data_IF_344821710508
#
_entry.id   IF_344821710508
#
_cell.length_a   1.000
_cell.length_b   1.000
_cell.length_c   1.000
_cell.angle_alpha   90.00
_cell.angle_beta   90.00
_cell.angle_gamma   90.00
#
_symmetry.space_group_name_H-M   'P 1'
#
loop_
_entity.id
_entity.type
_entity.pdbx_description
1 polymer ?
#
# COMPACT_ATOMS: atom_id res chain seq x y z
N UNK A 1 -16.55 16.05 12.06
CA UNK A 1 -17.41 14.90 11.01
C UNK A 1 -17.22 13.39 11.48
N UNK A 2 -18.62 12.85 11.65
CA UNK A 2 -18.79 11.36 12.41
C UNK A 2 -18.25 10.54 11.94
N UNK A 3 -17.61 9.13 12.68
CA UNK A 3 -17.05 8.04 11.71
C UNK A 3 -18.16 7.53 10.76
N UNK A 4 -19.36 7.46 11.04
CA UNK A 4 -20.03 6.75 10.08
C UNK A 4 -20.06 8.02 8.71
N UNK A 5 -20.58 9.09 8.82
CA UNK A 5 -20.80 10.14 8.09
C UNK A 5 -18.89 9.96 6.71
N UNK A 6 -17.64 9.85 7.62
CA UNK A 6 -16.52 9.62 7.25
C UNK A 6 -16.55 7.99 6.36
N UNK A 7 -17.26 7.20 6.82
CA UNK A 7 -16.95 5.91 5.65
C UNK A 7 -18.42 6.29 5.00
N UNK A 8 -19.41 6.22 4.89
CA UNK A 8 -20.10 6.65 4.04
C UNK A 8 -19.43 7.78 2.66
N UNK A 9 -18.62 8.72 2.90
CA UNK A 9 -18.27 9.80 2.34
C UNK A 9 -17.27 8.99 1.39
N UNK A 10 -16.05 8.24 2.38
CA UNK A 10 -15.10 7.32 1.61
C UNK A 10 -15.66 6.25 0.20
N UNK A 11 -16.87 5.82 1.06
CA UNK A 11 -17.22 4.73 -0.12
C UNK A 11 -18.10 5.24 -0.94
N UNK A 12 -18.36 6.74 -0.84
CA UNK A 12 -19.22 6.94 -2.24
C UNK A 12 -18.60 8.01 -2.93
N UNK A 13 -16.64 8.37 -2.37
CA UNK A 13 -15.98 8.99 -2.83
C UNK A 13 -15.65 8.73 -4.61
N UNK A 14 -15.69 9.29 -5.75
CA UNK A 14 -15.60 9.20 -6.95
C UNK A 14 -14.78 10.16 -7.55
N UNK A 15 -13.96 9.86 -8.59
CA UNK A 15 -12.77 11.02 -9.25
C UNK A 15 -13.54 11.99 -9.74
N UNK A 16 -15.04 11.38 -10.41
CA UNK A 16 -15.67 12.60 -11.14
C UNK A 16 -16.16 13.45 -10.32
N UNK A 17 -16.29 13.34 -9.08
CA UNK A 17 -17.11 14.59 -8.03
C UNK A 17 -15.65 15.23 -7.73
N UNK A 18 -14.77 15.06 -8.13
CA UNK A 18 -13.43 16.16 -7.98
C UNK A 18 -13.69 17.73 -8.22
N UNK A 19 -13.24 18.77 -7.89
CA UNK A 19 -13.53 20.18 -7.95
C UNK A 19 -12.91 20.58 -9.10
N UNK A 20 -12.10 19.90 -9.98
CA UNK A 20 -11.81 20.12 -11.71
C UNK A 20 -12.47 18.66 -12.21
N UNK A 21 -13.52 18.21 -11.89
CA UNK A 21 -14.15 16.80 -12.46
C UNK A 21 -12.59 15.62 -12.58
N UNK A 22 -13.10 14.74 -13.34
CA UNK A 22 -11.89 13.46 -13.36
C UNK A 22 -10.97 13.90 -14.54
N UNK A 23 -9.57 13.99 -13.97
CA UNK A 23 -8.27 14.74 -15.09
C UNK A 23 -7.75 13.65 -15.91
N UNK A 24 -8.69 11.98 -15.88
CA UNK A 24 -7.97 11.10 -16.55
C UNK A 24 -7.70 9.72 -15.82
N UNK A 25 -7.94 10.06 -14.61
CA UNK A 25 -7.68 9.19 -13.14
C UNK A 25 -8.26 8.14 -13.51
N UNK A 26 -7.88 6.83 -13.02
CA UNK A 26 -8.63 5.55 -12.47
C UNK A 26 -9.01 5.41 -11.30
N UNK A 27 -7.93 5.68 -10.57
CA UNK A 27 -8.00 5.53 -9.19
C UNK A 27 -6.99 6.51 -8.61
N UNK A 28 -6.99 6.79 -6.59
CA UNK A 28 -6.17 6.83 -5.90
C UNK A 28 -5.80 5.86 -5.45
N UNK A 29 -4.20 6.34 -5.50
CA UNK A 29 -3.51 5.52 -4.80
C UNK A 29 -3.06 6.03 -3.34
N UNK A 30 -3.35 5.34 -1.93
CA UNK A 30 -2.85 5.47 -0.47
C UNK A 30 -1.47 4.57 -0.29
N UNK A 31 -0.29 5.04 -0.44
CA UNK A 31 1.11 4.46 -0.15
C UNK A 31 1.39 4.74 1.02
N UNK A 32 1.76 3.67 1.68
CA UNK A 32 1.99 3.56 2.70
C UNK A 32 3.84 3.12 2.99
N UNK A 33 4.69 4.03 3.46
CA UNK A 33 5.73 3.95 3.56
C UNK A 33 6.26 4.36 4.87
N UNK A 34 7.13 3.37 5.16
CA UNK A 34 7.74 3.21 6.62
C UNK A 34 8.79 1.79 7.30
N UNK A 35 8.96 2.00 8.51
CA UNK A 35 10.21 1.03 8.99
C UNK A 35 9.19 -0.54 8.54
N UNK A 36 10.03 -1.55 8.52
CA UNK A 36 9.26 -2.97 8.86
C UNK A 36 9.18 -3.08 10.09
N UNK A 37 7.72 -4.01 10.24
CA UNK A 37 7.56 -4.07 11.75
C UNK A 37 6.73 -2.90 12.09
N UNK A 38 6.62 -1.65 11.72
CA UNK A 38 5.32 -0.29 12.12
C UNK A 38 4.37 -0.18 12.14
N UNK A 39 3.32 -1.71 11.59
CA UNK A 39 2.26 -1.36 11.81
C UNK A 39 1.20 -0.88 10.56
N UNK A 40 2.33 -0.95 9.53
CA UNK A 40 1.77 -0.50 7.91
C UNK A 40 0.36 -1.25 7.65
N UNK A 41 1.36 -3.11 7.72
CA UNK A 41 0.09 -4.06 7.87
C UNK A 41 -1.30 -3.93 8.17
N UNK A 42 -1.15 -4.07 9.60
CA UNK A 42 -2.14 -3.67 10.96
C UNK A 42 -2.95 -2.46 10.38
N UNK A 43 -2.67 -1.00 9.80
CA UNK A 43 -3.05 -0.21 9.53
C UNK A 43 -3.98 -0.48 8.37
N UNK A 44 -3.87 -1.55 7.86
CA UNK A 44 -4.51 -1.56 6.28
C UNK A 44 -5.97 -2.47 6.74
N UNK A 45 -5.42 -3.80 7.61
CA UNK A 45 -6.49 -4.50 8.49
C UNK A 45 -7.53 -3.07 9.02
N UNK A 46 -6.67 -2.58 10.17
CA UNK A 46 -8.12 -1.80 10.35
C UNK A 46 -8.84 -1.21 9.78
N UNK A 47 -8.05 -0.54 8.39
CA UNK A 47 -9.17 0.31 7.12
C UNK A 47 -10.10 -0.88 6.58
N UNK A 48 -9.38 -1.86 5.93
CA UNK A 48 -10.41 -3.08 5.10
C UNK A 48 -11.54 -3.55 6.50
N UNK A 49 -11.58 -3.65 7.71
CA UNK A 49 -12.02 -3.68 8.83
C UNK A 49 -13.35 -2.88 9.14
N UNK A 50 -13.15 -1.68 9.31
CA UNK A 50 -13.99 -0.52 9.29
C UNK A 50 -14.79 -0.33 7.90
N UNK A 51 -14.13 -0.67 6.61
CA UNK A 51 -14.83 -0.58 5.87
C UNK A 51 -16.06 -1.81 5.41
N UNK A 52 -15.23 -3.22 5.73
CA UNK A 52 -16.04 -4.08 4.91
C UNK A 52 -17.45 -4.40 5.64
N UNK A 53 -17.44 -3.75 7.26
CA UNK A 53 -18.60 -3.89 8.04
C UNK A 53 -18.80 -5.22 8.83
N UNK A 54 -17.62 -6.22 8.56
CA UNK A 54 -17.35 -7.36 8.68
C UNK A 54 -16.48 -7.76 10.03
N UNK A 55 -16.34 -9.21 10.67
CA UNK A 55 -15.89 -10.03 11.46
C UNK A 55 -14.26 -9.49 10.78
N UNK A 56 -13.29 -8.95 11.67
CA UNK A 56 -11.80 -9.08 11.41
C UNK A 56 -11.20 -10.54 10.70
N UNK A 57 -10.61 -9.93 9.58
CA UNK A 57 -9.52 -10.85 8.81
C UNK A 57 -8.50 -10.32 8.47
N UNK A 58 -7.57 -11.28 8.19
CA UNK A 58 -6.22 -10.46 7.88
C UNK A 58 -6.30 -10.54 6.77
N UNK A 59 -6.38 -9.16 6.53
CA UNK A 59 -6.01 -8.91 4.49
C UNK A 59 -4.81 -8.68 4.60
N UNK A 60 -3.71 -7.96 4.93
CA UNK A 60 -2.42 -7.72 4.66
C UNK A 60 -1.48 -8.95 6.61
N UNK A 61 -0.61 -9.84 5.60
CA UNK A 61 0.22 -10.43 6.44
C UNK A 61 0.86 -9.15 7.34
N UNK A 62 0.70 -9.68 8.50
CA UNK A 62 1.71 -8.83 9.33
C UNK A 62 2.84 -9.38 10.17
N UNK A 63 4.16 -8.55 9.39
CA UNK A 63 5.05 -9.26 9.51
C UNK A 63 5.81 -9.65 11.10
N UNK A 64 6.41 -11.47 11.82
CA UNK A 64 6.60 -11.18 12.05
C UNK A 64 7.91 -10.53 13.05
N UNK A 65 8.52 -9.86 13.92
CA UNK A 65 9.00 -8.95 14.60
C UNK A 65 10.81 -10.03 14.38
N UNK A 66 10.31 -11.62 13.93
CA UNK A 66 11.04 -12.66 14.30
C UNK A 66 12.13 -13.05 13.00
N UNK A 67 11.53 -12.80 12.03
CA UNK A 67 11.54 -13.49 10.82
C UNK A 67 12.17 -12.41 9.88
N UNK A 68 12.72 -12.47 8.80
CA UNK A 68 13.69 -11.61 8.23
C UNK A 68 13.04 -11.17 7.29
N UNK A 69 13.16 -9.69 7.01
CA UNK A 69 11.82 -8.55 6.54
C UNK A 69 11.23 -9.43 5.34
N UNK A 70 9.89 -9.96 6.07
CA UNK A 70 9.08 -10.77 4.67
C UNK A 70 8.34 -9.98 3.57
N UNK A 71 8.74 -8.70 4.03
CA UNK A 71 7.69 -7.46 3.01
C UNK A 71 8.73 -7.05 2.14
N UNK A 72 9.55 -8.37 1.43
CA UNK A 72 9.80 -7.99 -0.15
C UNK A 72 9.01 -7.46 -1.30
N UNK A 73 7.81 -7.63 -0.71
CA UNK A 73 6.66 -7.89 -1.75
C UNK A 73 5.60 -6.17 -1.62
N UNK A 74 5.08 -5.11 -2.34
CA UNK A 74 4.51 -4.15 -2.43
C UNK A 74 3.36 -5.22 -3.03
N UNK A 75 2.14 -4.29 -2.03
CA UNK A 75 1.23 -5.52 -1.96
C UNK A 75 -0.45 -4.07 -2.56
N UNK A 76 -1.58 -4.52 -2.79
CA UNK A 76 -2.04 -3.75 -3.10
C UNK A 76 -3.28 -3.94 -2.74
N UNK A 77 -4.33 -3.33 -2.21
CA UNK A 77 -5.37 -3.81 -1.14
C UNK A 77 -6.68 -2.82 -1.68
N UNK A 78 -7.51 -3.65 -3.00
CA UNK A 78 -8.93 -2.56 -3.06
C UNK A 78 -9.61 -2.03 -1.82
N UNK A 79 -9.62 -0.65 -1.15
CA UNK A 79 -10.99 0.09 -0.13
C UNK A 79 -11.76 0.11 -0.51
N UNK A 80 -12.19 1.18 -1.88
CA UNK A 80 -13.46 1.41 -2.60
C UNK A 80 -13.12 1.18 -3.70
N UNK A 81 -13.68 1.29 -5.01
CA UNK A 81 -14.12 1.09 -6.07
C UNK A 81 -12.63 2.50 -6.76
N UNK A 82 -12.63 3.52 -5.99
CA UNK A 82 -11.91 4.38 -6.52
C UNK A 82 -10.51 4.66 -5.68
N UNK A 83 -10.42 3.88 -4.51
CA UNK A 83 -9.74 3.91 -3.55
C UNK A 83 -8.71 2.22 -3.30
N UNK A 84 -7.29 2.61 -3.69
CA UNK A 84 -6.41 1.48 -3.10
C UNK A 84 -5.46 1.83 -1.95
N UNK A 85 -5.41 0.97 -1.11
CA UNK A 85 -4.11 1.08 -0.60
C UNK A 85 -3.20 0.18 -0.63
N UNK A 86 -1.92 0.49 -0.51
CA UNK A 86 -0.83 -0.09 -1.07
C UNK A 86 0.32 -0.29 0.08
N UNK A 87 0.66 -1.26 0.33
CA UNK A 87 1.86 -1.70 1.89
C UNK A 87 3.05 -1.70 0.76
N UNK A 88 3.81 -0.56 0.99
CA UNK A 88 4.58 -0.81 0.48
C UNK A 88 6.20 -1.21 1.62
N UNK A 89 7.55 -1.89 0.68
CA UNK A 89 8.34 -2.68 1.79
C UNK A 89 8.99 -1.76 2.64
N UNK A 90 9.01 -2.28 3.90
CA UNK A 90 9.30 -1.36 4.82
C UNK A 90 11.34 -1.80 4.94
N UNK A 91 11.50 -0.11 5.09
CA UNK A 91 12.75 0.00 5.12
C UNK A 91 13.54 -0.74 6.77
N UNK A 92 14.61 -1.42 6.93
CA UNK A 92 15.52 -1.71 7.57
C UNK A 92 15.66 -0.55 8.58
N UNK A 93 16.69 0.03 8.14
CA UNK A 93 17.34 1.43 8.38
C UNK A 93 16.90 2.69 7.87
N UNK A 94 16.15 2.80 6.92
CA UNK A 94 15.77 3.92 6.68
C UNK A 94 17.06 4.77 5.67
N UNK A 95 18.62 4.10 5.34
CA UNK A 95 19.66 4.70 4.93
C UNK A 95 19.62 4.92 3.38
N UNK A 96 20.43 5.48 2.51
CA UNK A 96 20.18 6.40 1.54
C UNK A 96 19.89 5.38 0.45
N UNK A 97 20.67 4.12 0.44
CA UNK A 97 19.93 3.01 -0.62
C UNK A 97 18.64 2.60 -0.38
N UNK A 98 18.32 2.19 0.83
CA UNK A 98 16.45 2.34 0.97
C UNK A 98 15.54 3.63 0.79
N UNK A 99 16.15 4.32 0.61
CA UNK A 99 15.47 5.94 0.90
C UNK A 99 15.30 5.88 -0.99
N UNK A 100 16.71 5.19 -1.63
CA UNK A 100 16.67 5.21 -2.68
C UNK A 100 15.03 4.16 -3.55
N UNK A 101 15.04 3.16 -2.51
CA UNK A 101 13.86 2.11 -3.09
C UNK A 101 12.66 2.52 -2.92
N UNK A 102 12.54 3.57 -1.59
CA UNK A 102 11.06 4.34 -1.37
C UNK A 102 11.09 4.66 -2.80
N UNK A 103 12.33 6.11 -3.41
CA UNK A 103 11.46 6.44 -4.55
C UNK A 103 11.30 5.74 -6.09
N UNK A 104 12.23 4.52 -6.02
CA UNK A 104 11.62 3.57 -7.14
C UNK A 104 10.04 2.90 -7.13
N UNK A 105 10.15 2.65 -5.77
CA UNK A 105 8.33 2.52 -5.09
C UNK A 105 7.07 3.40 -6.11
N UNK A 106 8.03 4.51 -5.49
CA UNK A 106 6.81 6.01 -6.22
C UNK A 106 6.92 5.86 -7.18
N UNK A 107 8.05 5.98 -8.58
CA UNK A 107 8.37 6.32 -9.30
C UNK A 107 7.65 5.17 -10.37
N UNK A 108 7.09 3.58 -10.05
CA UNK A 108 6.87 3.27 -10.68
C UNK A 108 5.26 3.50 -10.98
N UNK A 109 4.76 4.48 -11.37
CA UNK A 109 3.60 4.53 -11.91
C UNK A 109 3.36 3.31 -12.55
N UNK A 110 1.70 3.03 -12.53
CA UNK A 110 0.89 2.63 -13.22
C UNK A 110 0.20 0.91 -13.55
N UNK A 111 0.82 -0.09 -13.30
CA UNK A 111 -0.40 -1.60 -13.94
C UNK A 111 0.22 -2.63 -12.87
N UNK A 112 0.55 -2.62 -11.59
CA UNK A 112 1.21 -4.18 -11.68
C UNK A 112 0.28 -4.15 -9.79
N UNK A 113 -0.12 -4.50 -9.83
CA UNK A 113 -0.84 -5.25 -8.11
C UNK A 113 0.16 -5.57 -6.83
N UNK A 114 0.77 -6.24 -7.50
CA UNK A 114 1.71 -6.68 -6.85
C UNK A 114 3.38 -6.97 -7.16
N UNK A 115 4.57 -6.52 -6.94
CA UNK A 115 5.85 -6.60 -6.93
C UNK A 115 6.31 -7.30 -6.11
N UNK A 116 7.48 -7.98 -6.83
CA UNK A 116 8.66 -8.76 -5.52
C UNK A 116 9.94 -7.89 -5.40
N UNK A 117 10.28 -7.46 -5.25
CA UNK A 117 12.28 -7.30 -5.01
C UNK A 117 12.82 -8.79 -4.83
N UNK A 118 13.69 -8.81 -5.77
CA UNK A 118 14.98 -10.18 -6.24
C UNK A 118 16.08 -9.18 -5.74
N UNK A 119 17.08 -9.78 -4.93
CA UNK A 119 18.27 -9.25 -4.89
C UNK A 119 18.96 -9.60 -6.49
N UNK A 120 19.88 -8.43 -6.63
CA UNK A 120 21.19 -8.98 -7.76
C UNK A 120 22.02 -9.11 -6.97
N UNK A 121 22.88 -10.11 -7.18
CA UNK A 121 24.07 -10.56 -6.08
C UNK A 121 24.88 -9.52 -6.91
N UNK A 122 25.18 -8.59 -5.53
CA UNK A 122 26.74 -7.66 -6.07
C UNK A 122 25.96 -6.16 -6.18
N UNK A 123 24.97 -5.73 -6.54
CA UNK A 123 25.11 -4.30 -7.14
C UNK A 123 23.45 -3.47 -6.41
N UNK A 124 22.69 -4.81 -5.77
CA UNK A 124 21.48 -3.85 -5.59
C UNK A 124 19.75 -4.59 -5.42
N UNK A 125 18.88 -4.01 -5.45
CA UNK A 125 17.27 -4.49 -4.84
C UNK A 125 17.16 -3.98 -6.65
N UNK A 126 16.38 -5.05 -7.73
CA UNK A 126 15.35 -5.29 -8.42
C UNK A 126 14.18 -5.56 -7.71
N UNK A 127 12.96 -4.67 -8.67
CA UNK A 127 11.53 -5.20 -8.64
C UNK A 127 10.70 -5.83 -9.89
N UNK A 128 10.35 -6.59 -9.87
CA UNK A 128 9.75 -7.66 -10.96
C UNK A 128 8.40 -8.03 -10.63
N UNK A 129 7.57 -7.93 -11.87
CA UNK A 129 6.09 -8.36 -11.44
C UNK A 129 5.67 -10.09 -10.82
N UNK A 130 5.09 -10.35 -9.82
CA UNK A 130 4.68 -11.58 -9.93
C UNK A 130 3.41 -11.91 -10.53
N UNK A 131 4.06 -12.62 -11.65
CA UNK A 131 2.97 -13.71 -13.14
C UNK A 131 2.21 -14.15 -12.03
#
# INVERSE_FOLDING_TARGET
>A
MDTDNMKEFIMNFSLDNCARGNQGYSRVLLQLFGYAGHGKSSFINSCKYIMDDSEYREYAKVADSREAPETMMRNSYKLTENVTLVDNRGGGKMNKMETGEIYLQLDREIECEDLLWKVKSSDGYSLYNIS
#
